data_IF_190178805698
#
_entry.id   IF_190178805698
#
_cell.length_a   1.000
_cell.length_b   1.000
_cell.length_c   1.000
_cell.angle_alpha   90.00
_cell.angle_beta   90.00
_cell.angle_gamma   90.00
#
_symmetry.space_group_name_H-M   'P 1'
#
loop_
_entity.id
_entity.type
_entity.pdbx_description
1 polymer ?
#
# COMPACT_ATOMS: atom_id res chain seq x y z
N UNK A 1 22.97 -5.89 2.98
CA UNK A 1 23.38 -6.24 4.17
C UNK A 1 22.80 -6.43 5.25
N UNK A 2 22.90 -7.22 6.53
CA UNK A 2 22.45 -7.68 7.60
C UNK A 2 21.16 -6.61 8.37
N UNK A 3 22.45 -5.08 8.37
CA UNK A 3 21.55 -3.99 8.94
C UNK A 3 20.20 -3.67 8.15
N UNK A 4 20.40 -3.30 7.01
CA UNK A 4 19.08 -2.95 5.96
C UNK A 4 18.05 -4.34 6.20
N UNK A 5 18.01 -5.33 6.39
CA UNK A 5 17.32 -6.52 6.54
C UNK A 5 16.39 -5.97 8.16
N UNK A 6 17.57 -5.87 8.61
CA UNK A 6 17.35 -5.62 10.27
C UNK A 6 16.31 -4.31 10.18
N UNK A 7 16.58 -2.84 9.54
CA UNK A 7 16.05 -2.01 9.66
C UNK A 7 14.83 -2.07 8.90
N UNK A 8 14.29 -2.36 7.60
CA UNK A 8 13.29 -3.42 7.14
C UNK A 8 12.30 -4.16 8.24
N UNK A 9 12.54 -5.02 9.00
CA UNK A 9 12.06 -5.53 9.99
C UNK A 9 11.54 -4.38 10.70
N UNK A 10 12.07 -3.76 11.44
CA UNK A 10 12.00 -2.58 12.12
C UNK A 10 10.58 -1.63 11.87
N UNK A 11 11.07 -1.64 10.57
CA UNK A 11 9.91 -0.85 10.14
C UNK A 11 8.82 -1.66 9.91
N UNK A 12 8.56 -2.87 9.20
CA UNK A 12 7.39 -3.34 9.49
C UNK A 12 6.88 -4.32 10.59
N UNK A 13 7.05 -4.29 11.53
CA UNK A 13 6.41 -4.57 12.98
C UNK A 13 5.72 -3.29 13.34
N UNK A 14 6.67 -1.97 13.35
CA UNK A 14 5.71 -0.99 13.59
C UNK A 14 4.44 -0.48 12.66
N UNK A 15 4.59 -0.33 11.46
CA UNK A 15 3.45 -0.48 10.76
C UNK A 15 2.48 -1.89 10.73
N UNK A 16 2.67 -3.04 11.14
CA UNK A 16 1.99 -3.94 11.72
C UNK A 16 0.81 -3.76 12.90
N UNK A 17 1.98 -3.21 13.82
CA UNK A 17 1.32 -3.02 15.31
C UNK A 17 0.37 -1.72 15.66
N UNK A 18 0.77 -0.75 14.49
CA UNK A 18 -0.77 0.20 13.94
C UNK A 18 -1.41 -0.76 13.63
N UNK A 19 -1.49 -1.17 12.02
CA UNK A 19 -2.05 -1.81 11.29
C UNK A 19 -3.11 -2.56 12.19
N UNK A 20 -2.56 -3.71 12.96
CA UNK A 20 -3.45 -4.48 13.90
C UNK A 20 -5.05 -3.51 14.85
N UNK A 21 -4.37 -2.68 15.67
CA UNK A 21 -5.31 -1.78 15.90
C UNK A 21 -6.15 -0.85 15.11
N UNK A 22 -6.09 -0.70 14.21
CA UNK A 22 -7.24 -0.05 13.15
C UNK A 22 -8.11 -1.40 12.37
N UNK A 23 -7.49 -2.27 12.39
CA UNK A 23 -7.76 -3.17 11.69
C UNK A 23 -9.35 -4.48 12.69
N UNK A 24 -8.61 -4.61 13.52
CA UNK A 24 -9.76 -5.05 14.55
C UNK A 24 -11.12 -4.88 14.67
N UNK A 25 -11.30 -3.78 13.64
CA UNK A 25 -12.62 -3.11 13.38
C UNK A 25 -13.30 -3.01 12.56
N UNK A 26 -12.24 -4.32 11.16
CA UNK A 26 -12.78 -4.21 10.06
C UNK A 26 -12.99 -5.81 9.98
N UNK A 27 -13.66 -6.21 9.07
CA UNK A 27 -13.75 -7.89 8.55
C UNK A 27 -13.06 -8.34 7.98
N UNK A 28 -12.17 -9.53 8.04
CA UNK A 28 -11.23 -10.02 7.71
C UNK A 28 -10.92 -10.23 5.79
N UNK A 29 -11.99 -10.00 5.00
CA UNK A 29 -11.79 -10.14 3.43
C UNK A 29 -11.63 -8.53 3.16
N UNK A 30 -11.91 -7.57 3.96
CA UNK A 30 -10.82 -5.49 3.50
C UNK A 30 -9.85 -6.32 3.14
N UNK A 31 -9.29 -5.90 2.17
CA UNK A 31 -7.84 -5.69 1.44
C UNK A 31 -7.10 -4.82 2.16
N UNK A 32 -5.89 -4.88 2.25
CA UNK A 32 -4.61 -3.95 2.21
C UNK A 32 -4.46 -3.29 1.02
N UNK A 33 -4.46 -1.96 1.05
CA UNK A 33 -4.04 -1.18 -0.20
C UNK A 33 -2.96 -0.96 -0.11
N UNK A 34 -1.61 -1.21 -0.81
CA UNK A 34 -0.11 -0.48 -0.99
C UNK A 34 -0.39 0.36 -2.07
N UNK A 35 0.19 1.36 -1.12
CA UNK A 35 0.62 2.65 -2.16
C UNK A 35 1.70 3.27 -2.19
N UNK A 36 2.65 3.89 -2.54
CA UNK A 36 3.86 4.65 -2.46
C UNK A 36 4.78 4.03 -2.65
N UNK A 37 6.36 4.97 -2.67
CA UNK A 37 7.40 4.14 -2.80
C UNK A 37 7.88 2.63 -1.71
N UNK A 38 7.08 2.94 -0.69
CA UNK A 38 7.26 1.75 0.21
C UNK A 38 6.24 0.55 0.20
N UNK A 39 5.32 0.76 -1.06
CA UNK A 39 4.55 -0.17 -0.88
C UNK A 39 4.64 -2.33 -0.93
N UNK A 40 6.32 -2.42 -1.01
CA UNK A 40 6.96 -3.80 -0.99
C UNK A 40 7.09 -4.01 0.32
N UNK A 41 7.04 -3.26 1.25
CA UNK A 41 6.25 -3.60 2.85
C UNK A 41 5.30 -3.94 3.46
N UNK A 42 4.13 -2.99 2.20
CA UNK A 42 2.83 -3.56 2.90
C UNK A 42 2.07 -4.45 2.19
N UNK A 43 2.80 -4.87 0.94
CA UNK A 43 2.77 -6.15 0.64
C UNK A 43 3.18 -7.21 1.59
N UNK A 44 4.33 -7.16 2.08
CA UNK A 44 4.60 -8.09 3.63
C UNK A 44 3.96 -7.71 4.72
N UNK A 45 3.34 -6.43 4.64
CA UNK A 45 1.93 -6.53 5.93
C UNK A 45 0.98 -7.23 5.52
N UNK A 46 0.45 -7.09 4.72
CA UNK A 46 -1.16 -7.96 4.13
C UNK A 46 -1.01 -9.54 4.12
N UNK A 47 0.45 -10.08 3.54
CA UNK A 47 0.97 -11.55 4.18
C UNK A 47 0.83 -11.67 5.34
N UNK A 48 1.38 -10.94 6.33
CA UNK A 48 1.72 -11.20 7.60
C UNK A 48 0.16 -11.11 8.68
N UNK A 49 -0.58 -10.35 7.96
CA UNK A 49 -2.24 -10.25 8.74
C UNK A 49 -2.97 -11.09 7.91
N UNK A 50 -2.50 -12.44 6.73
CA UNK A 50 -3.40 -13.34 6.33
C UNK A 50 -4.88 -12.21 5.74
N UNK A 51 -4.10 -11.48 4.69
CA UNK A 51 -5.38 -10.44 4.22
C UNK A 51 -4.66 -10.20 2.76
N UNK A 52 -5.70 -10.44 1.74
CA UNK A 52 -5.53 -9.79 0.85
C UNK A 52 -4.91 -8.41 0.26
N UNK A 53 -4.11 -8.23 -0.68
CA UNK A 53 -3.09 -7.16 -1.05
C UNK A 53 -3.53 -6.68 -2.65
N UNK A 54 -3.83 -5.29 -2.62
CA UNK A 54 -4.34 -4.47 -3.75
C UNK A 54 -3.16 -3.73 -3.94
N UNK A 55 -2.08 -3.51 -5.30
CA UNK A 55 -1.79 -2.73 -5.43
C UNK A 55 -1.99 -1.43 -5.65
N UNK A 56 -2.23 -0.11 -5.10
CA UNK A 56 -2.42 0.79 -5.65
C UNK A 56 -2.29 1.27 -7.30
N UNK A 57 -0.70 1.07 -7.72
CA UNK A 57 -0.62 0.84 -9.45
C UNK A 57 -1.45 0.21 -10.25
N UNK A 58 -2.32 -0.72 -9.86
CA UNK A 58 -3.37 -1.68 -10.43
C UNK A 58 -4.59 -0.44 -10.76
N UNK A 59 -4.70 0.09 -9.85
CA UNK A 59 -5.90 1.46 -9.68
C UNK A 59 -5.71 2.36 -11.07
N UNK A 60 -4.88 2.70 -11.13
CA UNK A 60 -4.46 3.64 -11.84
C UNK A 60 -4.44 3.73 -13.41
N UNK A 61 -5.46 3.88 -13.66
CA UNK A 61 -5.53 4.33 -15.06
C UNK A 61 -4.69 4.78 -15.89
N UNK A 62 -2.84 4.72 -15.74
CA UNK A 62 -2.24 4.95 -16.86
C UNK A 62 -0.89 3.69 -17.08
N UNK A 63 -0.50 4.55 -18.33
CA UNK A 63 0.80 3.55 -18.91
C UNK A 63 1.30 3.18 -18.34
N UNK A 64 1.80 1.72 -18.76
CA UNK A 64 2.54 0.98 -17.29
C UNK A 64 4.17 1.63 -17.49
N UNK A 65 4.09 2.52 -18.29
CA UNK A 65 5.71 3.11 -18.35
C UNK A 65 5.42 4.20 -17.34
N UNK A 66 4.54 4.75 -16.89
CA UNK A 66 4.33 6.11 -15.80
C UNK A 66 3.60 5.26 -14.34
N UNK A 67 2.68 4.05 -14.57
CA UNK A 67 2.21 3.31 -13.27
C UNK A 67 2.90 3.81 -12.66
N UNK A 68 4.01 3.64 -12.01
CA UNK A 68 4.94 2.88 -11.10
C UNK A 68 4.92 4.57 -9.86
N UNK A 69 5.59 5.71 -11.20
CA UNK A 69 5.61 6.96 -10.84
C UNK A 69 4.61 7.25 -10.18
N UNK A 70 3.27 7.23 -10.84
CA UNK A 70 1.80 7.41 -10.58
C UNK A 70 1.78 7.13 -9.17
N UNK A 71 1.95 5.83 -8.87
CA UNK A 71 1.60 4.99 -7.58
C UNK A 71 2.85 5.45 -6.73
N UNK A 72 3.88 5.92 -7.10
CA UNK A 72 4.78 6.52 -6.04
C UNK A 72 4.26 7.93 -5.67
N UNK A 73 3.45 8.68 -6.35
CA UNK A 73 2.93 10.06 -6.07
C UNK A 73 1.19 9.55 -5.97
N UNK A 74 1.17 8.58 -4.90
CA UNK A 74 0.08 8.08 -4.52
C UNK A 74 -1.13 9.65 -4.28
N UNK A 75 -0.37 10.41 -3.69
CA UNK A 75 -1.79 11.42 -3.31
C UNK A 75 -2.37 12.06 -4.23
N UNK A 76 -1.13 12.63 -5.22
CA UNK A 76 -1.59 13.68 -6.43
C UNK A 76 -2.43 12.81 -7.31
N UNK A 77 -2.39 11.52 -7.63
CA UNK A 77 -2.77 10.65 -8.24
C UNK A 77 -4.16 10.35 -7.80
N UNK A 78 -4.11 10.07 -6.68
CA UNK A 78 -5.74 9.98 -6.19
C UNK A 78 -6.72 11.24 -6.63
N UNK A 79 -5.92 12.30 -6.15
CA UNK A 79 -6.64 13.69 -6.38
C UNK A 79 -6.87 14.04 -8.18
N UNK A 80 -5.89 13.63 -8.85
CA UNK A 80 -6.20 13.71 -10.33
C UNK A 80 -7.37 12.75 -10.25
N UNK A 81 -7.75 11.31 -10.03
CA UNK A 81 -8.54 10.44 -10.35
C UNK A 81 -9.89 10.99 -10.05
N UNK A 82 -9.98 11.72 -8.61
CA UNK A 82 -11.13 11.91 -7.86
C UNK A 82 -11.24 13.31 -8.95
N UNK A 83 -10.96 14.10 -9.10
CA UNK A 83 -11.09 15.27 -9.85
C UNK A 83 -11.67 15.22 -11.44
N UNK A 84 -10.98 13.58 -12.42
CA UNK A 84 -11.37 12.99 -13.46
C UNK A 84 -13.04 12.37 -13.09
N UNK A 85 -13.37 12.37 -12.12
CA UNK A 85 -14.64 11.41 -12.13
C UNK A 85 -16.03 11.85 -12.34
N UNK A 86 -16.18 11.69 -13.58
CA UNK A 86 -18.10 12.08 -13.77
C UNK A 86 -18.95 12.05 -12.96
N UNK A 87 -19.27 13.46 -12.57
CA UNK A 87 -20.11 13.39 -11.36
C UNK A 87 -21.64 12.89 -11.30
#
# INVERSE_FOLDING_TARGET
GDVARWFSEQQLRKVHDAAALVAGTLSRDVPIVGAGSGRWQIRRLAERMERSYVDFADIIPADDTVRGQASSAAPASAVALLAGYPS
#
